data_IF_398798121761
#
_entry.id   IF_398798121761
#
_cell.length_a   1.000
_cell.length_b   1.000
_cell.length_c   1.000
_cell.angle_alpha   90.00
_cell.angle_beta   90.00
_cell.angle_gamma   90.00
#
_symmetry.space_group_name_H-M   'P 1'
#
loop_
_entity.id
_entity.type
_entity.pdbx_description
1 polymer ?
#
# COMPACT_ATOMS: atom_id res chain seq x y z
N UNK A 1 11.10 -9.00 34.33
CA UNK A 1 12.11 -9.81 33.26
C UNK A 1 13.33 -10.38 34.04
N UNK A 2 14.30 -11.41 34.02
CA UNK A 2 15.87 -11.11 34.19
C UNK A 2 16.15 -10.94 33.25
N UNK A 3 17.80 -10.65 32.93
CA UNK A 3 18.80 -9.93 31.92
C UNK A 3 18.47 -10.69 30.41
N UNK A 4 18.47 -11.79 30.67
CA UNK A 4 18.70 -13.00 29.26
C UNK A 4 17.09 -13.16 28.50
N UNK A 5 16.18 -12.62 29.43
CA UNK A 5 14.54 -12.73 28.98
C UNK A 5 14.76 -10.99 28.52
N UNK A 6 15.21 -10.34 29.11
CA UNK A 6 15.40 -8.56 28.26
C UNK A 6 16.55 -8.98 26.94
N UNK A 7 17.02 -9.91 26.71
CA UNK A 7 18.33 -9.73 25.90
C UNK A 7 17.29 -10.71 24.37
N UNK A 8 16.95 -11.46 25.01
CA UNK A 8 15.70 -12.64 24.20
C UNK A 8 14.82 -11.26 23.25
N UNK A 9 14.10 -10.76 24.37
CA UNK A 9 12.97 -9.73 23.81
C UNK A 9 13.54 -8.74 22.77
N UNK A 10 14.64 -8.04 23.50
CA UNK A 10 15.11 -6.72 22.61
C UNK A 10 16.24 -7.96 21.38
N UNK A 11 16.61 -9.00 20.84
CA UNK A 11 16.58 -9.63 19.92
C UNK A 11 15.41 -9.96 18.91
N UNK A 12 14.51 -10.22 19.80
CA UNK A 12 12.98 -11.22 19.06
C UNK A 12 12.90 -9.41 18.37
N UNK A 13 12.79 -8.22 19.02
CA UNK A 13 12.02 -6.76 18.47
C UNK A 13 13.35 -6.22 17.46
N UNK A 14 14.19 -6.90 17.85
CA UNK A 14 15.21 -6.18 16.52
C UNK A 14 14.80 -7.18 15.04
N UNK A 15 14.77 -8.51 15.29
CA UNK A 15 14.56 -8.84 14.34
C UNK A 15 12.87 -8.73 13.42
N UNK A 16 12.37 -8.38 14.18
CA UNK A 16 10.76 -7.86 14.20
C UNK A 16 10.90 -6.61 13.41
N UNK A 17 11.74 -5.20 13.94
CA UNK A 17 12.25 -4.45 13.58
C UNK A 17 12.40 -4.34 12.02
N UNK A 18 13.75 -4.90 11.64
CA UNK A 18 14.22 -5.19 10.49
C UNK A 18 13.76 -6.08 9.44
N UNK A 19 12.47 -6.79 9.57
CA UNK A 19 11.80 -7.29 9.18
C UNK A 19 10.07 -6.31 8.49
N UNK A 20 10.07 -5.58 9.29
CA UNK A 20 8.98 -4.21 9.00
C UNK A 20 9.72 -3.45 8.44
N UNK A 21 10.75 -2.86 8.73
CA UNK A 21 11.69 -2.10 7.68
C UNK A 21 11.54 -2.66 6.02
N UNK A 22 12.11 -3.70 6.40
CA UNK A 22 12.15 -4.32 4.94
C UNK A 22 10.95 -4.31 3.81
N UNK A 23 9.64 -5.09 4.35
CA UNK A 23 8.49 -4.80 4.18
C UNK A 23 7.87 -3.74 3.57
N UNK A 24 8.47 -2.37 4.64
CA UNK A 24 7.46 -0.64 4.49
C UNK A 24 8.91 -0.59 2.96
N UNK A 25 9.88 -0.36 3.26
CA UNK A 25 10.96 -0.34 1.90
C UNK A 25 10.49 -0.98 0.39
N UNK A 26 9.83 -2.68 0.67
CA UNK A 26 9.92 -3.06 -0.56
C UNK A 26 7.91 -2.61 -0.80
N UNK A 27 7.15 -1.90 -0.05
CA UNK A 27 6.09 -1.04 -0.17
C UNK A 27 6.24 -0.22 -1.03
N UNK A 28 7.28 0.85 -0.65
CA UNK A 28 7.63 1.73 -1.49
C UNK A 28 8.11 1.48 -2.53
N UNK A 29 9.26 0.93 -3.15
CA UNK A 29 9.40 0.00 -4.61
C UNK A 29 8.70 -0.36 -5.13
N UNK A 30 7.30 -0.59 -4.96
CA UNK A 30 6.30 -1.37 -5.57
C UNK A 30 6.45 -0.69 -7.26
N UNK A 31 6.08 -1.15 -8.17
CA UNK A 31 5.48 -1.07 -9.43
C UNK A 31 4.35 -0.04 -9.63
N UNK A 32 3.13 -1.08 -8.81
CA UNK A 32 1.89 -0.30 -8.78
C UNK A 32 1.99 0.86 -7.94
N UNK A 33 2.69 1.18 -6.98
CA UNK A 33 2.55 2.13 -6.00
C UNK A 33 3.02 3.66 -7.03
N UNK A 34 4.28 3.14 -8.07
CA UNK A 34 5.15 4.39 -8.50
C UNK A 34 3.74 4.97 -9.79
N UNK A 35 3.44 4.00 -10.09
CA UNK A 35 2.15 4.44 -11.01
C UNK A 35 0.63 5.27 -10.53
N UNK A 36 0.53 4.52 -9.60
CA UNK A 36 -0.48 5.50 -8.82
C UNK A 36 -0.33 6.62 -8.28
N UNK A 37 1.26 6.89 -7.82
CA UNK A 37 1.33 8.15 -7.71
C UNK A 37 1.59 9.24 -8.71
N UNK A 38 2.03 8.48 -9.90
CA UNK A 38 2.13 9.38 -11.24
C UNK A 38 1.01 9.68 -11.84
N UNK A 39 0.08 8.97 -11.48
CA UNK A 39 -1.15 8.92 -12.80
C UNK A 39 -2.55 9.84 -12.29
N UNK A 40 -3.31 10.32 -13.33
CA UNK A 40 -4.63 11.03 -13.21
C UNK A 40 -5.11 10.35 -12.92
N UNK A 41 -5.68 9.94 -11.36
CA UNK A 41 -6.40 8.89 -10.99
C UNK A 41 -8.15 9.26 -11.03
N UNK A 42 -8.97 8.43 -10.96
CA UNK A 42 -10.24 8.79 -10.70
C UNK A 42 -11.41 7.40 -10.26
N UNK A 43 -12.26 7.80 -9.94
CA UNK A 43 -13.59 6.62 -9.53
C UNK A 43 -12.77 6.16 -8.51
N UNK A 44 -12.88 5.01 -8.47
CA UNK A 44 -12.55 3.83 -6.81
C UNK A 44 -11.12 4.10 -6.55
N UNK A 45 -10.10 3.93 -7.96
CA UNK A 45 -8.64 4.44 -7.69
C UNK A 45 -8.39 5.06 -7.00
N UNK A 46 -9.00 6.14 -7.25
CA UNK A 46 -8.68 7.70 -6.41
C UNK A 46 -8.88 7.44 -5.16
N UNK A 47 -10.42 7.12 -4.86
CA UNK A 47 -10.54 7.21 -3.24
C UNK A 47 -9.66 6.33 -2.47
N UNK A 48 -9.76 5.07 -3.01
CA UNK A 48 -8.76 3.70 -2.56
C UNK A 48 -7.26 4.31 -2.15
N UNK A 49 -6.79 4.70 -3.63
CA UNK A 49 -5.54 5.11 -2.99
C UNK A 49 -5.29 6.60 -1.93
N UNK A 50 -5.91 7.59 -2.61
CA UNK A 50 -6.14 8.45 -1.21
C UNK A 50 -5.56 7.96 0.30
N UNK A 51 -6.90 7.04 0.70
CA UNK A 51 -6.89 6.43 1.37
C UNK A 51 -5.41 5.40 2.21
N UNK A 52 -5.30 4.37 1.27
CA UNK A 52 -3.54 3.86 0.98
C UNK A 52 -2.70 4.58 1.48
N UNK A 53 -2.51 6.12 0.51
CA UNK A 53 -1.58 6.53 1.02
C UNK A 53 -1.70 7.42 2.50
N UNK A 54 -2.50 8.26 2.82
CA UNK A 54 -2.63 8.50 4.25
C UNK A 54 -2.52 7.03 5.52
N UNK A 55 -2.70 5.97 4.98
CA UNK A 55 -2.59 4.64 5.54
C UNK A 55 -1.00 4.42 6.03
N UNK A 56 -0.12 4.57 4.90
CA UNK A 56 0.87 4.14 4.63
C UNK A 56 1.85 5.51 5.22
N UNK A 57 1.38 7.04 5.04
CA UNK A 57 1.97 7.94 5.80
C UNK A 57 2.05 7.67 7.08
N UNK A 58 0.97 7.37 8.22
CA UNK A 58 0.50 6.65 9.19
C UNK A 58 1.32 5.51 9.59
N UNK A 59 1.49 4.58 8.83
CA UNK A 59 2.44 3.69 9.33
C UNK A 59 4.06 3.73 9.11
N UNK A 60 4.67 4.77 8.28
CA UNK A 60 5.21 5.18 8.71
C UNK A 60 5.72 6.46 10.19
N UNK A 61 4.82 6.94 10.59
CA UNK A 61 4.60 7.29 11.76
C UNK A 61 4.73 6.51 12.91
N UNK A 62 4.37 5.47 12.82
CA UNK A 62 4.52 4.24 13.85
C UNK A 62 5.27 3.27 13.77
N UNK A 63 6.72 3.11 12.47
CA UNK A 63 7.53 2.87 12.63
C UNK A 63 8.21 3.47 12.86
N UNK A 64 8.54 4.66 12.94
CA UNK A 64 9.28 5.33 13.48
C UNK A 64 9.16 5.66 15.22
N UNK A 65 8.15 5.59 15.74
CA UNK A 65 8.04 5.86 16.89
C UNK A 65 8.42 4.18 17.57
N UNK A 66 7.88 3.16 17.07
CA UNK A 66 8.46 1.99 17.60
C UNK A 66 10.16 1.71 17.39
N UNK A 67 10.76 2.17 16.60
CA UNK A 67 12.24 2.41 16.04
C UNK A 67 12.64 3.03 17.40
N UNK A 68 12.07 4.73 17.90
CA UNK A 68 12.78 5.03 18.99
C UNK A 68 12.40 4.76 19.92
N UNK A 69 11.22 3.81 20.74
CA UNK A 69 11.33 3.38 21.77
C UNK A 69 12.21 1.89 21.95
N UNK A 70 12.26 1.32 20.55
CA UNK A 70 13.43 -0.01 20.73
C UNK A 70 14.24 0.52 20.78
N UNK A 71 15.89 1.40 20.42
CA UNK A 71 16.32 2.79 20.77
C UNK A 71 16.90 2.61 21.99
N UNK A 72 15.59 3.70 22.57
CA UNK A 72 15.66 3.71 24.17
C UNK A 72 15.96 3.22 24.95
N UNK A 73 15.08 1.19 24.67
CA UNK A 73 15.54 0.46 25.19
C UNK A 73 16.63 -0.37 25.21
N UNK A 74 17.21 -0.24 24.46
CA UNK A 74 18.84 -0.87 23.57
C UNK A 74 19.65 -0.36 24.54
N UNK A 75 19.79 1.87 24.62
CA UNK A 75 20.43 2.53 25.70
C UNK A 75 20.59 1.63 26.91
N UNK A 76 19.36 1.60 27.51
CA UNK A 76 19.03 1.51 28.93
C UNK A 76 19.87 0.45 29.76
N UNK A 77 20.02 -1.08 28.36
CA UNK A 77 20.62 -2.00 28.28
C UNK A 77 21.66 -1.75 28.40
N UNK A 78 22.29 -1.05 27.20
CA UNK A 78 23.65 -0.95 27.50
C UNK A 78 24.74 -0.37 28.14
N UNK A 79 24.01 0.45 29.04
CA UNK A 79 24.48 1.56 29.82
C UNK A 79 25.39 0.74 31.34
N UNK A 80 25.42 -0.17 31.57
CA UNK A 80 25.80 -1.15 32.75
C UNK A 80 25.93 -2.75 32.06
N UNK A 81 26.81 -3.19 32.33
CA UNK A 81 27.12 -4.67 31.98
C UNK A 81 26.25 -5.61 32.90
N UNK A 82 25.71 -4.99 33.92
CA UNK A 82 24.87 -6.05 34.64
C UNK A 82 23.75 -4.87 35.06
N UNK A 83 22.66 -4.68 34.30
CA UNK A 83 21.31 -3.83 34.98
C UNK A 83 20.98 -4.10 36.52
N UNK A 84 20.44 -2.88 36.94
CA UNK A 84 19.98 -3.03 38.22
C UNK A 84 18.90 -3.43 38.25
N UNK A 85 18.39 -3.80 39.33
CA UNK A 85 16.85 -4.45 39.61
C UNK A 85 15.55 -3.18 38.94
N UNK A 86 16.13 -1.74 39.27
CA UNK A 86 15.33 -0.54 38.60
C UNK A 86 15.58 -0.46 37.07
N UNK A 87 16.55 -1.00 36.75
CA UNK A 87 16.83 -1.23 35.42
C UNK A 87 15.79 -2.38 34.10
N UNK A 88 15.77 -3.09 34.97
CA UNK A 88 15.43 -4.43 34.44
C UNK A 88 13.72 -4.39 35.05
N UNK A 89 12.99 -3.28 35.42
CA UNK A 89 11.61 -2.60 35.69
C UNK A 89 11.59 -2.14 34.80
N UNK A 90 12.18 -1.38 34.34
CA UNK A 90 12.18 -0.12 33.24
C UNK A 90 11.72 -0.70 32.29
N UNK A 91 12.60 -1.63 31.96
CA UNK A 91 12.84 -2.55 30.44
C UNK A 91 11.77 -3.26 30.42
N UNK A 92 11.30 -3.79 31.67
CA UNK A 92 10.42 -4.72 31.85
C UNK A 92 8.95 -3.56 30.92
N UNK A 93 8.48 -2.83 31.46
CA UNK A 93 7.76 -1.84 31.19
C UNK A 93 7.38 -1.37 29.73
N UNK A 94 9.01 -1.05 29.35
CA UNK A 94 8.90 -0.32 28.36
C UNK A 94 8.31 -1.71 26.86
N UNK A 95 9.28 -2.73 27.37
CA UNK A 95 9.21 -3.55 26.43
C UNK A 95 7.87 -4.42 26.58
N UNK A 96 6.89 -4.30 27.35
CA UNK A 96 5.49 -5.53 27.78
C UNK A 96 4.29 -4.43 28.18
N UNK A 97 4.73 -3.37 28.20
CA UNK A 97 3.69 -2.18 29.03
C UNK A 97 3.80 -1.23 27.78
N UNK A 98 2.19 0.09 27.69
CA UNK A 98 1.84 1.10 26.98
C UNK A 98 2.83 1.85 27.06
N UNK A 99 4.18 2.50 26.82
CA UNK A 99 5.03 3.41 26.65
C UNK A 99 5.58 3.59 25.54
N UNK A 100 4.43 3.94 24.23
CA UNK A 100 4.95 4.70 23.39
C UNK A 100 4.03 5.21 23.25
N UNK A 101 3.89 6.74 23.24
CA UNK A 101 2.87 7.93 22.70
C UNK A 101 3.34 8.36 21.63
N UNK A 102 1.62 8.24 20.66
CA UNK A 102 1.64 8.60 19.37
C UNK A 102 1.28 9.89 19.48
N UNK A 103 0.93 11.15 18.78
CA UNK A 103 0.36 11.98 18.70
C UNK A 103 -1.53 11.24 17.63
N UNK A 104 -2.30 11.80 18.06
CA UNK A 104 -3.55 10.91 17.81
C UNK A 104 -3.73 11.85 16.64
N UNK A 105 -5.21 11.32 15.73
CA UNK A 105 -4.99 12.19 14.05
C UNK A 105 -6.02 13.28 14.29
N UNK A 106 -5.79 13.95 15.33
CA UNK A 106 -6.51 15.31 15.61
C UNK A 106 -7.86 15.14 15.01
N UNK A 107 -8.50 14.39 15.16
CA UNK A 107 -9.74 14.02 14.34
C UNK A 107 -11.00 14.50 15.62
N UNK A 108 -12.11 15.20 15.34
CA UNK A 108 -13.26 15.52 16.71
C UNK A 108 -13.58 14.02 17.16
N UNK A 109 -13.14 14.18 18.57
CA UNK A 109 -13.98 12.83 19.31
C UNK A 109 -12.89 12.39 19.93
N UNK A 110 -11.43 11.85 18.74
CA UNK A 110 -10.02 11.48 18.95
C UNK A 110 -9.48 11.62 20.02
N UNK A 111 -8.75 10.57 20.70
CA UNK A 111 -7.59 11.28 21.70
C UNK A 111 -6.31 12.52 21.01
N UNK A 112 -6.11 12.97 21.89
CA UNK A 112 -5.06 13.79 21.52
C UNK A 112 -3.61 12.88 21.22
N UNK A 113 -3.43 11.91 22.10
CA UNK A 113 -2.71 11.33 22.42
C UNK A 113 -3.00 9.71 22.28
N UNK A 114 -2.40 8.49 21.85
CA UNK A 114 -2.53 7.27 21.64
C UNK A 114 -1.74 6.72 21.94
N UNK A 115 -1.42 5.72 23.40
CA UNK A 115 -0.78 4.93 23.61
C UNK A 115 -0.82 3.73 23.64
N UNK A 116 0.53 2.83 22.90
CA UNK A 116 0.82 1.64 22.24
C UNK A 116 1.64 0.67 23.30
N UNK A 117 1.51 -0.45 23.20
CA UNK A 117 2.44 -1.17 23.47
C UNK A 117 3.61 -1.28 22.61
N UNK A 118 4.92 -1.99 22.55
CA UNK A 118 5.42 -2.32 20.75
C UNK A 118 4.94 -3.40 20.06
N UNK A 119 4.12 -4.55 20.63
CA UNK A 119 3.22 -5.55 20.01
C UNK A 119 1.83 -5.08 19.72
N UNK A 120 1.48 -3.60 20.20
CA UNK A 120 0.20 -3.18 19.30
C UNK A 120 0.72 -2.84 18.40
N UNK A 121 1.67 -1.64 18.11
CA UNK A 121 2.06 -0.93 17.22
C UNK A 121 2.58 -2.19 16.03
N UNK A 122 3.09 -2.70 16.20
CA UNK A 122 3.37 -3.84 15.36
C UNK A 122 1.75 -4.41 14.42
N UNK A 123 0.81 -4.66 15.34
CA UNK A 123 -0.14 -5.17 15.05
C UNK A 123 -0.48 -4.01 13.99
N UNK A 124 -0.95 -2.90 14.80
CA UNK A 124 -1.36 -2.02 13.57
C UNK A 124 -0.81 -1.59 12.26
N UNK A 125 0.34 -1.59 12.69
CA UNK A 125 1.50 -1.57 11.20
C UNK A 125 0.69 -2.65 10.01
N UNK A 126 1.18 -3.82 10.42
CA UNK A 126 0.62 -5.26 10.03
C UNK A 126 -1.01 -4.66 9.67
N UNK A 127 -1.79 -4.47 9.96
CA UNK A 127 -3.08 -3.88 9.45
C UNK A 127 -2.66 -3.14 8.22
N UNK A 128 -2.16 -1.80 8.92
CA UNK A 128 -2.57 -1.07 7.84
C UNK A 128 -1.01 -0.91 6.51
N UNK A 129 -0.20 -2.02 6.52
CA UNK A 129 0.66 -2.56 5.66
C UNK A 129 -0.19 -3.29 4.62
N UNK A 130 -0.64 -4.42 5.02
CA UNK A 130 -1.68 -5.11 4.34
C UNK A 130 -3.00 -4.55 3.68
N UNK A 131 -3.88 -3.33 4.40
CA UNK A 131 -4.59 -2.85 3.33
C UNK A 131 -4.21 -1.61 2.16
N UNK A 132 -2.92 -1.85 2.53
CA UNK A 132 -2.29 -0.62 1.72
C UNK A 132 -1.30 -1.37 0.00
N UNK A 133 -0.93 -2.93 0.72
CA UNK A 133 -0.16 -3.29 -0.32
C UNK A 133 -1.72 -3.93 -1.39
N UNK A 134 -2.46 -4.44 -0.95
CA UNK A 134 -3.77 -4.67 -1.23
C UNK A 134 -4.53 -3.97 -2.76
N UNK A 135 -4.56 -2.47 -1.78
CA UNK A 135 -4.53 -1.31 -3.44
C UNK A 135 -3.36 -1.73 -4.36
N UNK A 136 -2.19 -1.71 -3.42
CA UNK A 136 -1.37 -1.40 -5.08
C UNK A 136 -0.97 -2.83 -5.96
N UNK A 137 -1.64 -3.61 -5.78
CA UNK A 137 -1.18 -4.93 -5.80
C UNK A 137 -2.14 -5.27 -6.87
N UNK A 138 -3.43 -4.67 -6.28
CA UNK A 138 -4.51 -4.65 -7.26
C UNK A 138 -4.85 -4.23 -8.43
N UNK A 139 -3.98 -2.80 -8.31
CA UNK A 139 -3.80 -1.59 -9.55
C UNK A 139 -3.30 -2.25 -10.46
N UNK A 140 -1.76 -2.49 -9.77
CA UNK A 140 -0.22 -3.38 -10.85
C UNK A 140 -1.17 -4.84 -11.39
N UNK A 141 -1.45 -5.62 -11.30
CA UNK A 141 -2.58 -6.54 -11.68
C UNK A 141 -3.16 -6.74 -13.03
N UNK A 142 -4.49 -5.10 -12.46
CA UNK A 142 -5.30 -4.57 -13.85
C UNK A 142 -4.31 -4.62 -14.95
N UNK A 143 -3.39 -3.74 -14.42
CA UNK A 143 -2.52 -1.97 -15.13
C UNK A 143 -1.00 -3.46 -15.95
N UNK A 144 -0.97 -4.56 -15.59
CA UNK A 144 -0.11 -5.33 -16.25
C UNK A 144 -0.45 -6.49 -17.04
N UNK A 145 -2.00 -5.95 -17.44
CA UNK A 145 -2.65 -7.01 -18.04
C UNK A 145 -4.06 -6.65 -18.72
N UNK A 146 -4.56 -5.75 -18.40
CA UNK A 146 -5.47 -5.49 -19.38
C UNK A 146 -5.68 -4.54 -20.42
N UNK A 147 -5.07 -3.66 -20.05
CA UNK A 147 -4.73 -1.80 -21.24
C UNK A 147 -4.12 -3.05 -22.85
N UNK A 148 -2.93 -4.14 -22.30
CA UNK A 148 -2.45 -4.79 -23.36
C UNK A 148 -3.20 -6.05 -23.79
N UNK A 149 -4.07 -6.51 -23.34
CA UNK A 149 -5.55 -6.92 -24.08
C UNK A 149 -6.61 -6.26 -24.79
N UNK A 150 -6.47 -5.22 -24.49
CA UNK A 150 -7.64 -4.30 -25.17
C UNK A 150 -6.03 -3.64 -26.47
N UNK A 151 -5.33 -3.21 -26.16
CA UNK A 151 -4.49 -2.86 -27.44
C UNK A 151 -4.64 -4.32 -28.54
N UNK A 152 -4.29 -5.46 -28.01
CA UNK A 152 -4.79 -6.78 -28.82
C UNK A 152 -5.87 -6.93 -29.69
N UNK A 153 -7.14 -6.35 -29.14
CA UNK A 153 -8.70 -6.41 -29.58
C UNK A 153 -8.66 -5.45 -30.33
N UNK A 154 -7.95 -4.24 -30.19
CA UNK A 154 -8.10 -2.47 -31.25
C UNK A 154 -7.72 -2.83 -32.33
N UNK A 155 -6.03 -4.07 -31.80
CA UNK A 155 -5.73 -4.04 -33.43
C UNK A 155 -6.04 -4.76 -34.45
N UNK A 156 -6.68 -6.02 -33.58
CA UNK A 156 -7.99 -6.94 -34.51
C UNK A 156 -9.21 -6.12 -35.13
N UNK A 157 -9.64 -5.30 -34.36
CA UNK A 157 -10.80 -4.82 -34.84
C UNK A 157 -10.16 -3.72 -35.81
N UNK A 158 -8.72 -3.18 -35.64
CA UNK A 158 -8.44 -2.23 -36.66
C UNK A 158 -8.23 -3.23 -37.84
N UNK A 159 -7.32 -4.25 -38.35
CA UNK A 159 -8.22 -5.19 -39.36
C UNK A 159 -9.28 -5.48 -39.81
N UNK A 160 -9.81 -6.11 -38.99
CA UNK A 160 -11.79 -5.98 -39.47
C UNK A 160 -11.91 -4.79 -40.36
N UNK A 161 -11.71 -3.47 -39.71
CA UNK A 161 -11.89 -2.69 -40.49
C UNK A 161 -11.57 -2.29 -41.88
N UNK A 162 -10.26 -2.23 -41.74
CA UNK A 162 -9.33 -2.71 -43.39
C UNK A 162 -10.49 -3.92 -43.96
N UNK A 163 -10.23 -4.87 -44.06
CA UNK A 163 -11.24 -5.51 -44.67
C UNK A 163 -12.45 -5.62 -44.82
N UNK A 164 -13.52 -4.74 -44.23
CA UNK A 164 -14.53 -4.22 -44.49
C UNK A 164 -14.84 -3.16 -45.52
N UNK A 165 -14.01 -2.12 -45.29
CA UNK A 165 -13.88 -1.09 -45.98
C UNK A 165 -13.35 -1.47 -47.71
N UNK A 166 -12.49 -2.62 -47.91
CA UNK A 166 -12.22 -3.56 -48.85
C UNK A 166 -13.35 -4.06 -49.46
N UNK A 167 -14.59 -4.32 -49.18
CA UNK A 167 -15.97 -5.17 -49.87
C UNK A 167 -17.12 -4.32 -49.75
N UNK A 168 -16.72 -2.83 -49.54
CA UNK A 168 -17.82 -1.36 -49.48
C UNK A 168 -18.64 -1.06 -48.30
N UNK A 169 -17.73 -2.12 -47.22
CA UNK A 169 -18.36 -1.71 -46.09
C UNK A 169 -17.69 -0.18 -45.10
N UNK A 170 -18.38 0.69 -45.46
CA UNK A 170 -18.13 2.40 -44.52
C UNK A 170 -18.97 3.10 -43.95
N UNK A 171 -18.15 3.06 -43.13
CA UNK A 171 -19.36 3.93 -41.72
C UNK A 171 -20.21 5.12 -43.01
N UNK A 172 -21.74 5.45 -41.90
CA UNK A 172 -22.30 6.42 -43.28
C UNK A 172 -22.95 5.32 -43.90
N UNK A 173 -22.55 4.77 -44.59
CA UNK A 173 -22.89 3.99 -46.21
C UNK A 173 -23.06 2.41 -45.67
N UNK A 174 -23.18 2.15 -44.59
CA UNK A 174 -24.03 0.86 -44.05
C UNK A 174 -23.74 0.30 -43.00
N UNK A 175 -24.40 -0.07 -42.40
CA UNK A 175 -24.85 -0.08 -40.91
C UNK A 175 -23.66 -0.87 -39.93
N UNK A 176 -23.14 -2.04 -40.92
CA UNK A 176 -22.06 -2.59 -40.24
C UNK A 176 -20.66 -1.85 -40.11
N UNK A 177 -20.75 -0.77 -40.95
CA UNK A 177 -19.62 -0.14 -41.07
C UNK A 177 -19.61 1.47 -39.85
N UNK A 178 -20.86 1.69 -39.35
CA UNK A 178 -21.37 2.45 -38.33
C UNK A 178 -20.91 1.49 -36.91
N UNK A 179 -20.99 0.79 -36.66
CA UNK A 179 -21.15 -0.68 -35.64
C UNK A 179 -19.39 -1.00 -35.71
N UNK A 180 -19.04 -0.73 -36.25
CA UNK A 180 -17.22 -0.95 -36.04
C UNK A 180 -16.51 0.28 -35.77
N UNK A 181 -17.32 1.34 -36.17
CA UNK A 181 -16.86 3.00 -35.41
C UNK A 181 -16.86 2.54 -34.21
N UNK A 182 -18.32 2.59 -34.02
CA UNK A 182 -18.86 2.64 -32.34
C UNK A 182 -17.86 1.86 -31.46
N UNK A 183 -17.68 0.21 -31.85
CA UNK A 183 -17.11 -0.63 -30.91
C UNK A 183 -15.42 0.03 -30.99
N UNK A 184 -15.04 0.65 -31.59
CA UNK A 184 -13.56 1.77 -32.50
C UNK A 184 -13.47 2.54 -30.86
N UNK A 185 -14.54 3.38 -30.53
CA UNK A 185 -14.90 4.29 -29.77
C UNK A 185 -15.21 3.87 -28.00
N UNK A 186 -15.57 2.58 -28.38
CA UNK A 186 -15.90 1.89 -26.80
C UNK A 186 -14.62 1.63 -26.45
N UNK A 187 -13.81 0.76 -27.38
CA UNK A 187 -12.50 -0.12 -27.05
C UNK A 187 -11.41 1.10 -26.58
N UNK A 188 -11.10 2.36 -27.17
CA UNK A 188 -10.88 3.50 -26.46
C UNK A 188 -10.96 4.45 -25.26
N UNK A 189 -12.62 4.25 -25.21
CA UNK A 189 -12.62 4.65 -24.33
C UNK A 189 -12.54 3.39 -22.59
N UNK A 190 -13.04 2.63 -23.15
CA UNK A 190 -12.55 1.37 -22.38
C UNK A 190 -10.64 1.31 -21.62
N UNK A 191 -10.25 1.52 -22.80
CA UNK A 191 -8.83 2.00 -22.70
C UNK A 191 -8.43 2.67 -21.72
N UNK A 192 -9.15 3.99 -21.49
CA UNK A 192 -8.81 5.08 -21.15
C UNK A 192 -9.70 4.96 -19.55
N UNK A 193 -10.40 4.39 -19.25
CA UNK A 193 -11.18 3.57 -18.19
C UNK A 193 -10.04 3.29 -17.26
N UNK A 194 -9.80 2.17 -17.95
CA UNK A 194 -8.31 1.02 -17.47
C UNK A 194 -7.43 1.71 -16.61
N UNK A 195 -6.93 2.71 -17.44
CA UNK A 195 -5.98 3.69 -16.96
C UNK A 195 -6.00 4.65 -16.00
N UNK A 196 -7.31 5.22 -15.71
CA UNK A 196 -7.78 6.26 -14.89
C UNK A 196 -8.22 5.51 -13.70
N UNK A 197 -8.89 4.43 -13.61
CA UNK A 197 -9.46 3.48 -12.65
C UNK A 197 -9.32 2.35 -12.17
N UNK A 198 -8.11 1.36 -12.49
CA UNK A 198 -7.84 0.51 -13.12
C UNK A 198 -8.75 -0.77 -11.33
N UNK A 199 -9.17 -0.43 -10.32
CA UNK A 199 -9.66 -0.96 -9.19
C UNK A 199 -11.13 -0.96 -9.80
N UNK A 200 -11.61 -0.27 -10.57
CA UNK A 200 -13.35 -0.55 -11.01
C UNK A 200 -12.76 -1.69 -11.75
N UNK A 201 -12.05 -2.09 -12.47
CA UNK A 201 -11.98 -3.92 -13.03
C UNK A 201 -11.42 -4.70 -12.31
N UNK A 202 -10.93 -4.44 -11.05
CA UNK A 202 -10.50 -5.52 -10.27
C UNK A 202 -12.00 -6.61 -9.47
N UNK A 203 -11.93 -7.44 -9.28
CA UNK A 203 -12.97 -8.20 -9.08
C UNK A 203 -12.55 -9.25 -8.50
#
# INVERSE_FOLDING_TARGET
MDRDDVDRALARLGAEHEAVETSLLALQDHAGRRLLEGAALSGVTKERWAAADAAVTRLWTYFDAYSGALAAAREIRERRRWPSREDLAELTERLRGPGVTIAGAGVEGAALAERFSLAELVARMNELYAASLDVVVAADAVWSALPARIDLLAAELHRTRALARSVGVRPGEHPSGDDLEEITAELAQLREAVIADPLAFWV
#
